data_IF_650370194235
#
_entry.id   IF_650370194235
#
_cell.length_a   1.000
_cell.length_b   1.000
_cell.length_c   1.000
_cell.angle_alpha   90.00
_cell.angle_beta   90.00
_cell.angle_gamma   90.00
#
_symmetry.space_group_name_H-M   'P 1'
#
loop_
_entity.id
_entity.type
_entity.pdbx_description
1 polymer ?
#
# COMPACT_ATOMS: atom_id res chain seq x y z
N UNK A 1 -25.72 16.27 -20.50
CA UNK A 1 -26.19 15.73 -19.37
C UNK A 1 -27.29 15.84 -19.47
N UNK A 2 -27.77 17.39 -20.16
CA UNK A 2 -28.96 17.47 -20.70
C UNK A 2 -29.93 16.46 -21.97
N UNK A 3 -29.24 15.99 -22.51
CA UNK A 3 -30.33 15.31 -23.69
C UNK A 3 -30.70 13.58 -23.05
N UNK A 4 -29.38 13.15 -22.28
CA UNK A 4 -29.65 11.95 -21.23
C UNK A 4 -30.95 12.24 -20.32
N UNK A 5 -31.18 12.97 -19.46
CA UNK A 5 -32.26 13.50 -19.02
C UNK A 5 -33.79 13.07 -19.70
N UNK A 6 -33.80 13.53 -20.87
CA UNK A 6 -34.89 14.11 -22.02
C UNK A 6 -35.43 12.55 -22.33
N UNK A 7 -34.25 11.41 -22.62
CA UNK A 7 -34.82 10.02 -22.49
C UNK A 7 -35.06 9.04 -21.78
N UNK A 8 -34.60 9.03 -20.40
CA UNK A 8 -35.26 7.94 -19.39
C UNK A 8 -35.98 8.63 -18.22
N UNK A 9 -36.97 10.12 -18.25
CA UNK A 9 -37.41 10.36 -17.48
C UNK A 9 -37.15 10.25 -15.94
N UNK A 10 -37.73 10.55 -15.06
CA UNK A 10 -37.62 10.62 -13.84
C UNK A 10 -37.23 9.53 -13.05
N UNK A 11 -36.35 8.75 -13.65
CA UNK A 11 -36.06 7.30 -13.20
C UNK A 11 -34.10 7.35 -13.10
N UNK A 12 -33.72 7.45 -11.55
CA UNK A 12 -32.88 8.08 -11.22
C UNK A 12 -31.85 7.56 -11.81
N UNK A 13 -30.82 8.17 -12.73
CA UNK A 13 -30.09 8.42 -13.07
C UNK A 13 -28.67 8.80 -12.28
N UNK A 14 -28.44 7.27 -11.89
CA UNK A 14 -27.55 7.42 -10.50
C UNK A 14 -26.12 7.79 -11.16
N UNK A 15 -26.00 9.14 -11.36
CA UNK A 15 -24.86 9.84 -11.68
C UNK A 15 -23.27 9.14 -10.66
N UNK A 16 -22.56 8.00 -11.05
CA UNK A 16 -21.71 8.27 -10.31
C UNK A 16 -20.38 8.98 -10.77
N UNK A 17 -19.92 9.82 -9.99
CA UNK A 17 -18.56 10.00 -10.01
C UNK A 17 -17.55 9.61 -10.20
N UNK A 18 -17.39 8.86 -11.74
CA UNK A 18 -16.01 7.94 -11.72
C UNK A 18 -14.50 8.94 -11.84
N UNK A 19 -14.18 9.35 -11.04
CA UNK A 19 -12.85 9.30 -10.54
C UNK A 19 -12.38 7.86 -11.08
N UNK A 20 -11.66 7.82 -12.26
CA UNK A 20 -11.16 6.26 -12.67
C UNK A 20 -9.65 6.42 -12.02
N UNK A 21 -9.36 6.16 -11.03
CA UNK A 21 -8.61 6.16 -10.71
C UNK A 21 -7.90 4.79 -11.25
N UNK A 22 -7.09 4.65 -11.80
CA UNK A 22 -6.53 2.57 -12.01
C UNK A 22 -6.14 2.34 -10.99
N UNK A 23 -5.57 3.03 -9.77
CA UNK A 23 -4.58 2.39 -8.55
C UNK A 23 -5.09 3.15 -7.79
N UNK A 24 -4.51 2.43 -5.90
CA UNK A 24 -4.89 3.23 -5.33
C UNK A 24 -3.05 3.84 -4.41
N UNK A 25 -2.40 3.79 -5.71
CA UNK A 25 -1.09 3.57 -5.32
C UNK A 25 -0.72 5.49 -5.54
N UNK A 26 -0.16 6.34 -4.38
CA UNK A 26 -0.01 7.40 -5.03
C UNK A 26 0.39 8.07 -6.04
N UNK A 27 -0.16 9.19 -6.96
CA UNK A 27 0.36 9.84 -8.09
C UNK A 27 1.63 9.58 -8.04
N UNK A 28 2.59 10.56 -7.17
CA UNK A 28 3.82 10.53 -6.99
C UNK A 28 4.47 9.65 -5.73
N UNK A 29 5.76 9.18 -6.49
CA UNK A 29 6.10 8.32 -5.60
C UNK A 29 7.57 8.72 -6.25
N UNK A 30 9.14 8.91 -4.91
CA UNK A 30 10.79 8.81 -5.25
C UNK A 30 11.29 7.89 -4.31
N UNK A 31 12.29 7.61 -4.52
CA UNK A 31 13.03 6.71 -4.29
C UNK A 31 14.45 7.32 -4.25
N UNK A 32 15.30 7.57 -3.38
CA UNK A 32 16.89 7.64 -2.85
C UNK A 32 17.57 6.88 -2.32
N UNK A 33 18.39 6.37 -3.43
CA UNK A 33 19.43 5.81 -2.51
C UNK A 33 20.89 6.34 -2.67
N UNK A 34 21.73 5.60 -1.07
CA UNK A 34 23.20 6.17 -1.09
C UNK A 34 23.32 4.99 -1.17
N UNK A 35 24.86 4.88 -1.23
CA UNK A 35 25.66 3.25 -1.11
C UNK A 35 27.17 4.13 -0.98
N UNK A 36 27.77 3.90 0.14
CA UNK A 36 28.88 4.40 0.64
C UNK A 36 30.07 2.83 1.08
N UNK A 37 30.85 2.58 -0.01
CA UNK A 37 32.24 1.03 0.32
C UNK A 37 33.43 1.68 0.32
N UNK A 38 34.18 1.20 1.57
CA UNK A 38 35.52 1.22 1.77
C UNK A 38 36.44 -0.25 2.05
N UNK A 39 37.29 0.14 1.04
CA UNK A 39 38.18 -1.31 1.48
C UNK A 39 38.93 -1.18 2.73
N UNK A 40 38.57 -1.91 3.39
CA UNK A 40 39.76 -2.27 4.78
C UNK A 40 40.60 -3.32 4.24
N UNK A 41 40.75 -4.13 3.35
CA UNK A 41 42.02 -5.09 3.50
C UNK A 41 41.75 -5.47 2.00
N UNK A 42 42.65 -6.07 1.37
CA UNK A 42 42.95 -7.29 -0.16
C UNK A 42 41.38 -8.02 0.10
N UNK A 43 40.83 -8.49 0.68
CA UNK A 43 40.05 -9.54 1.40
C UNK A 43 38.93 -9.39 1.61
N UNK A 44 38.66 -7.89 2.27
CA UNK A 44 37.67 -7.44 2.79
C UNK A 44 36.91 -6.12 2.39
N UNK A 45 35.89 -5.71 2.24
CA UNK A 45 35.32 -4.40 1.98
C UNK A 45 34.26 -4.15 3.24
N UNK A 46 33.94 -2.79 3.81
CA UNK A 46 32.78 -2.83 4.33
C UNK A 46 32.20 -2.02 3.43
N UNK A 47 30.85 -1.74 3.88
CA UNK A 47 29.74 -1.21 2.91
C UNK A 47 28.29 -0.75 3.81
N UNK A 48 28.09 1.07 3.48
CA UNK A 48 26.94 0.93 4.41
C UNK A 48 25.67 1.60 2.96
N UNK A 49 24.78 1.35 2.97
CA UNK A 49 23.74 1.48 2.33
C UNK A 49 22.19 2.53 2.64
N UNK A 50 21.74 3.45 2.19
CA UNK A 50 20.30 3.93 3.02
C UNK A 50 19.55 4.04 1.57
N UNK A 51 18.42 3.34 1.88
CA UNK A 51 17.68 3.16 0.89
C UNK A 51 16.10 4.30 1.48
N UNK A 52 15.27 5.63 0.97
CA UNK A 52 14.50 6.52 1.20
C UNK A 52 13.59 6.22 0.06
N UNK A 53 12.20 5.72 0.78
CA UNK A 53 11.10 6.18 -0.06
C UNK A 53 9.91 6.80 0.05
N UNK A 54 9.60 7.23 -0.42
CA UNK A 54 8.69 8.57 -0.31
C UNK A 54 6.93 8.25 -0.87
N UNK A 55 6.30 8.03 -0.88
CA UNK A 55 4.98 8.09 -1.04
C UNK A 55 4.27 9.21 -0.87
N UNK A 56 3.55 10.48 -1.75
CA UNK A 56 2.50 11.43 -1.90
C UNK A 56 1.13 10.70 -1.35
N UNK A 57 0.68 11.38 -1.17
CA UNK A 57 -0.83 11.20 -0.48
C UNK A 57 -2.05 10.40 -1.73
N UNK A 58 -2.50 9.43 -1.38
CA UNK A 58 -3.50 8.42 -2.08
C UNK A 58 -4.68 8.62 -1.69
N UNK A 59 -5.92 8.27 -2.43
CA UNK A 59 -7.22 8.32 -2.07
C UNK A 59 -7.08 6.75 -1.75
N UNK A 60 -7.69 6.55 -0.96
CA UNK A 60 -7.84 4.53 -0.90
C UNK A 60 -9.43 4.39 -1.10
N UNK A 61 -10.19 5.63 -1.20
CA UNK A 61 -11.82 5.27 -1.25
C UNK A 61 -12.41 6.11 -2.35
N UNK A 62 -12.60 6.10 -3.38
CA UNK A 62 -13.17 7.03 -4.34
C UNK A 62 -14.54 8.05 -4.11
N UNK A 63 -15.27 7.49 -2.70
CA UNK A 63 -16.58 7.88 -2.06
C UNK A 63 -16.70 8.31 -1.23
N UNK A 64 -14.88 8.39 -0.66
CA UNK A 64 -15.04 9.38 1.06
C UNK A 64 -13.80 10.20 0.57
N UNK A 65 -13.90 11.26 0.25
CA UNK A 65 -13.06 12.69 0.52
C UNK A 65 -12.50 12.36 1.97
N UNK A 66 -12.72 12.25 2.61
CA UNK A 66 -12.10 12.33 4.36
C UNK A 66 -11.25 11.12 4.53
N UNK A 67 -10.97 10.53 3.87
CA UNK A 67 -9.84 9.05 4.35
C UNK A 67 -8.96 8.92 3.05
N UNK A 68 -8.35 10.07 2.94
CA UNK A 68 -6.93 10.09 2.00
C UNK A 68 -5.79 9.90 2.89
N UNK A 69 -5.17 8.63 2.23
CA UNK A 69 -3.80 8.39 2.91
C UNK A 69 -2.78 9.89 2.62
N UNK A 70 -2.67 10.19 4.49
CA UNK A 70 -1.36 11.45 4.02
C UNK A 70 -0.18 10.62 3.95
N UNK A 71 0.64 11.24 2.93
CA UNK A 71 1.99 11.34 2.38
C UNK A 71 2.98 10.37 3.50
N UNK A 72 4.08 9.39 3.21
CA UNK A 72 4.66 8.86 4.09
C UNK A 72 6.11 8.21 3.71
N UNK A 73 6.97 8.22 4.28
CA UNK A 73 8.24 7.66 3.90
C UNK A 73 8.89 7.05 4.90
N UNK A 74 9.81 5.83 4.14
CA UNK A 74 10.46 4.80 4.77
C UNK A 74 11.35 4.68 4.37
N UNK A 75 12.59 5.00 5.57
CA UNK A 75 13.63 4.28 5.70
C UNK A 75 14.20 2.90 5.71
N UNK A 76 15.08 2.35 4.75
CA UNK A 76 15.92 1.24 5.32
C UNK A 76 16.97 1.61 5.04
N UNK A 77 17.84 0.53 5.82
CA UNK A 77 19.53 1.03 5.86
C UNK A 77 20.01 -0.55 6.21
N UNK A 78 21.13 -0.78 5.62
CA UNK A 78 22.17 -1.25 4.98
C UNK A 78 23.12 -1.69 5.70
N UNK A 79 23.96 -2.29 5.85
CA UNK A 79 25.51 -2.20 6.68
C UNK A 79 25.88 -3.63 6.61
N UNK A 80 27.35 -3.56 6.19
CA UNK A 80 27.95 -5.08 5.71
C UNK A 80 29.38 -5.34 5.70
N UNK A 81 29.72 -6.87 5.73
CA UNK A 81 31.24 -6.98 5.28
C UNK A 81 30.90 -7.83 3.81
N UNK A 82 31.82 -7.20 3.31
CA UNK A 82 31.88 -8.67 2.13
C UNK A 82 33.78 -8.68 1.40
N UNK A 83 33.66 -10.09 0.72
CA UNK A 83 35.05 -10.28 -0.15
C UNK A 83 34.70 -9.74 -1.25
N UNK A 84 35.63 -8.86 -1.15
CA UNK A 84 36.22 -7.91 -2.65
C UNK A 84 35.71 -9.27 -4.06
N UNK A 85 36.22 -10.80 -3.51
CA UNK A 85 36.12 -11.72 -4.63
C UNK A 85 35.14 -12.14 -4.55
N UNK A 86 34.04 -11.91 -3.59
CA UNK A 86 32.18 -12.50 -3.86
C UNK A 86 31.99 -13.97 -2.61
N UNK A 87 33.06 -14.23 -2.02
CA UNK A 87 33.54 -15.33 -1.79
C UNK A 87 32.49 -15.37 -0.73
N UNK A 88 32.46 -14.29 0.28
CA UNK A 88 31.01 -14.61 1.41
C UNK A 88 30.57 -13.09 1.97
N UNK A 89 29.43 -12.72 2.50
CA UNK A 89 28.96 -11.59 2.40
C UNK A 89 28.28 -11.45 3.45
N UNK A 90 28.30 -11.19 5.12
CA UNK A 90 27.55 -10.70 6.05
C UNK A 90 26.94 -9.02 5.73
N UNK A 91 25.59 -9.36 5.93
CA UNK A 91 24.88 -7.50 5.37
C UNK A 91 23.65 -8.14 6.66
N UNK A 92 23.60 -6.41 7.83
CA UNK A 92 23.15 -6.22 8.37
C UNK A 92 21.50 -5.14 7.98
N UNK A 93 20.53 -5.41 8.31
CA UNK A 93 19.32 -4.49 8.05
C UNK A 93 18.85 -4.02 8.79
N UNK A 94 17.61 -2.84 8.49
CA UNK A 94 16.94 -2.47 9.32
C UNK A 94 16.07 -1.62 8.18
N UNK A 95 14.97 -2.57 8.34
CA UNK A 95 13.58 -1.76 7.11
C UNK A 95 12.75 -1.17 8.44
N UNK A 96 12.31 -0.13 7.62
CA UNK A 96 11.18 1.01 8.20
C UNK A 96 11.62 1.69 9.80
N UNK A 97 12.86 1.81 9.53
CA UNK A 97 13.72 2.32 10.75
C UNK A 97 12.87 3.27 11.85
N UNK A 98 11.78 4.22 11.16
CA UNK A 98 10.76 5.26 12.02
C UNK A 98 9.82 4.29 12.10
N UNK A 99 9.66 3.23 12.02
CA UNK A 99 8.17 2.53 12.78
C UNK A 99 6.64 3.30 12.36
N UNK A 100 6.95 3.43 10.43
CA UNK A 100 5.68 4.03 10.00
C UNK A 100 5.05 3.22 9.91
N UNK A 101 3.65 3.21 10.15
CA UNK A 101 2.57 2.10 10.14
C UNK A 101 1.62 3.28 9.50
N UNK A 102 0.99 2.84 7.98
CA UNK A 102 0.09 3.83 7.56
C UNK A 102 -0.68 2.21 6.67
N UNK A 103 -1.66 2.70 6.88
CA UNK A 103 -2.77 2.02 5.79
C UNK A 103 -2.53 1.56 4.32
N UNK A 104 -2.00 0.90 3.71
CA UNK A 104 -1.93 0.31 1.95
C UNK A 104 -2.94 0.28 1.53
N UNK A 105 -3.96 -0.05 1.76
CA UNK A 105 -5.18 -0.45 1.51
C UNK A 105 -6.26 -0.83 2.63
N UNK A 106 -7.82 -0.46 1.88
CA UNK A 106 -8.98 -0.56 2.95
C UNK A 106 -9.72 -1.14 1.86
N UNK A 107 -10.13 -1.97 2.45
CA UNK A 107 -11.37 -3.00 2.13
C UNK A 107 -13.05 -2.43 2.43
N UNK A 108 -13.80 -2.11 1.66
CA UNK A 108 -15.39 -1.57 2.32
C UNK A 108 -16.00 -2.66 3.03
N UNK A 109 -16.56 -2.50 4.05
CA UNK A 109 -17.51 -3.82 4.53
C UNK A 109 -18.61 -4.48 3.73
N UNK A 110 -18.48 -5.67 3.87
CA UNK A 110 -19.25 -6.70 2.46
C UNK A 110 -20.82 -5.91 3.25
N UNK A 111 -21.42 -5.98 1.65
CA UNK A 111 -22.81 -5.34 1.75
C UNK A 111 -23.95 -6.57 1.11
N UNK A 112 -25.23 -6.73 1.84
CA UNK A 112 -26.22 -8.23 1.12
C UNK A 112 -26.98 -7.01 0.67
N UNK A 113 -27.77 -7.67 -0.47
CA UNK A 113 -29.30 -7.23 -0.68
C UNK A 113 -29.85 -8.66 -0.38
N UNK A 114 -31.10 -7.56 0.32
CA UNK A 114 -32.54 -8.85 0.44
C UNK A 114 -33.49 -8.41 0.80
N UNK A 115 -34.36 -9.22 -0.11
CA UNK A 115 -35.74 -8.82 0.25
C UNK A 115 -36.82 -8.46 1.44
N UNK A 116 -37.26 -7.70 1.82
CA UNK A 116 -37.98 -7.29 2.94
C UNK A 116 -39.43 -8.04 2.89
N UNK A 117 -40.10 -8.38 3.48
CA UNK A 117 -41.37 -8.59 3.72
C UNK A 117 -42.55 -7.63 4.51
N UNK A 118 -42.85 -6.30 4.01
CA UNK A 118 -43.63 -5.56 4.46
C UNK A 118 -45.07 -5.99 4.60
N UNK A 119 -45.74 -6.11 6.25
CA UNK A 119 -46.59 -6.64 6.56
C UNK A 119 -47.89 -5.32 6.33
N UNK A 120 -48.65 -5.54 5.61
CA UNK A 120 -49.73 -5.07 5.35
C UNK A 120 -49.94 -3.71 5.09
N UNK A 121 -50.49 -3.07 3.95
CA UNK A 121 -51.84 -3.54 3.47
C UNK A 121 -52.35 -4.57 2.43
N UNK A 122 -50.86 -4.35 1.74
CA UNK A 122 -50.80 -5.48 0.39
C UNK A 122 -49.05 -5.70 0.64
N UNK A 123 -48.47 -6.35 0.51
CA UNK A 123 -46.68 -6.67 0.88
C UNK A 123 -46.25 -6.13 -0.28
N UNK A 124 -45.93 -5.24 -0.74
CA UNK A 124 -44.80 -4.91 -1.57
C UNK A 124 -43.28 -5.35 -1.18
N UNK A 125 -42.51 -6.21 -2.25
CA UNK A 125 -41.50 -6.63 -1.43
C UNK A 125 -40.35 -5.61 -1.48
N UNK A 126 -39.92 -5.07 -0.47
CA UNK A 126 -38.55 -3.95 -0.36
C UNK A 126 -37.42 -4.53 -0.53
N UNK A 127 -36.50 -3.81 -1.50
CA UNK A 127 -35.16 -4.08 -1.34
C UNK A 127 -34.80 -3.34 -0.80
N UNK A 128 -33.50 -3.90 0.31
CA UNK A 128 -33.09 -3.73 1.53
C UNK A 128 -31.45 -3.87 1.38
N UNK A 129 -30.68 -3.19 1.82
CA UNK A 129 -29.15 -3.53 2.13
C UNK A 129 -28.73 -3.63 3.63
N UNK A 130 -27.98 -4.93 4.05
CA UNK A 130 -27.67 -4.97 4.94
C UNK A 130 -25.99 -4.48 4.92
N UNK A 131 -25.42 -3.50 5.51
CA UNK A 131 -23.73 -3.57 5.76
C UNK A 131 -23.23 -3.78 6.67
N UNK A 132 -22.08 -4.60 6.44
CA UNK A 132 -21.46 -5.12 7.83
C UNK A 132 -20.89 -3.63 8.19
N UNK A 133 -20.21 -3.69 9.71
CA UNK A 133 -19.62 -3.04 10.34
C UNK A 133 -17.82 -2.99 10.50
N UNK A 134 -17.31 -4.45 9.94
CA UNK A 134 -16.24 -4.30 9.60
C UNK A 134 -15.90 -4.08 8.70
N UNK A 135 -14.51 -3.27 8.52
CA UNK A 135 -13.86 -3.03 7.17
C UNK A 135 -12.28 -4.00 7.27
N UNK A 136 -11.40 -4.36 6.42
CA UNK A 136 -10.22 -5.22 6.30
C UNK A 136 -9.68 -3.54 5.93
N UNK A 137 -8.25 -3.76 6.79
CA UNK A 137 -7.34 -2.85 6.81
C UNK A 137 -5.59 -3.63 6.53
N UNK A 138 -5.12 -3.61 5.49
CA UNK A 138 -3.62 -3.79 5.17
C UNK A 138 -2.77 -2.84 5.78
N UNK A 139 -1.74 -2.71 6.43
CA UNK A 139 -0.98 -1.69 6.65
C UNK A 139 0.69 -2.00 6.13
N UNK A 140 1.38 -0.95 6.13
CA UNK A 140 2.56 -1.25 6.25
C UNK A 140 3.69 -1.81 7.31
N UNK A 141 4.65 -2.74 6.45
CA UNK A 141 5.33 -3.94 7.69
C UNK A 141 5.94 -2.75 8.59
N UNK A 142 5.85 -3.26 9.87
CA UNK A 142 6.56 -2.71 11.22
C UNK A 142 8.10 -2.87 10.83
N UNK A 143 8.43 -2.25 12.01
CA UNK A 143 10.18 -1.91 11.74
C UNK A 143 11.20 -3.27 11.67
N UNK A 144 11.50 -3.83 10.86
CA UNK A 144 12.22 -5.38 10.80
C UNK A 144 13.90 -5.20 10.79
N UNK A 145 14.51 -5.68 12.09
CA UNK A 145 15.70 -5.92 11.55
C UNK A 145 16.37 -7.44 12.02
N UNK A 146 17.63 -7.41 10.85
CA UNK A 146 18.38 -9.12 10.77
C UNK A 146 19.36 -8.65 10.15
N UNK A 147 20.17 -9.85 9.90
CA UNK A 147 20.88 -10.29 9.25
C UNK A 147 21.08 -11.62 8.03
N UNK A 148 21.68 -11.59 7.32
CA UNK A 148 22.17 -12.17 6.05
C UNK A 148 23.11 -12.56 6.03
N UNK A 149 24.26 -14.22 5.85
CA UNK A 149 25.13 -14.42 5.79
C UNK A 149 24.98 -15.15 4.51
N UNK A 150 25.54 -14.42 3.14
CA UNK A 150 26.01 -15.41 2.28
C UNK A 150 26.96 -16.00 1.90
N UNK A 151 27.28 -17.40 1.21
CA UNK A 151 28.70 -17.80 0.98
C UNK A 151 28.16 -18.47 0.08
N UNK A 152 29.71 -17.96 -1.00
CA UNK A 152 29.35 -19.15 -2.24
C UNK A 152 30.51 -20.08 -2.77
N UNK A 153 30.24 -20.84 -2.92
CA UNK A 153 31.06 -22.43 -2.99
C UNK A 153 31.88 -22.25 -4.22
N UNK A 154 32.75 -22.42 -4.47
CA UNK A 154 33.69 -22.38 -5.72
C UNK A 154 34.44 -20.90 -6.17
N UNK A 155 33.99 -19.92 -5.54
CA UNK A 155 35.43 -18.67 -5.70
C UNK A 155 36.73 -19.12 -5.80
N UNK A 156 37.11 -18.93 -6.82
CA UNK A 156 38.89 -19.22 -7.03
C UNK A 156 39.71 -18.62 -6.54
#
# INVERSE_FOLDING_TARGET
MSQLQAAYGSNYIGACQLTQRSSVQSPFSATAQAEYMHPLSDKMDVFARGLFTYFGSSQVEPTNSFDDLGSYGLLNLYAGLRDPEGSWELNFYAKNVFDTVKTTRFNPPASTSYQELTLLPSPPTVGKSFTGTYSVIQTSPPREFGVNLRFALGSR
#
